data_IF_229136102686
#
_entry.id   IF_229136102686
#
_cell.length_a   1.000
_cell.length_b   1.000
_cell.length_c   1.000
_cell.angle_alpha   90.00
_cell.angle_beta   90.00
_cell.angle_gamma   90.00
#
_symmetry.space_group_name_H-M   'P 1'
#
loop_
_entity.id
_entity.type
_entity.pdbx_description
1 polymer ?
#
# COMPACT_ATOMS: atom_id res chain seq x y z
N UNK A 1 -8.08 -8.66 44.29
CA UNK A 1 -6.99 -9.05 43.60
C UNK A 1 -7.11 -7.09 42.90
N UNK A 2 -5.19 -6.53 42.77
CA UNK A 2 -5.32 -5.93 43.01
C UNK A 2 -5.61 -4.82 41.61
N UNK A 3 -6.38 -3.62 41.76
CA UNK A 3 -6.56 -2.39 41.01
C UNK A 3 -5.26 -1.99 40.75
N UNK A 4 -4.84 -1.88 39.49
CA UNK A 4 -3.78 -0.88 39.53
C UNK A 4 -4.26 0.63 39.73
N UNK A 5 -3.76 1.55 40.40
CA UNK A 5 -3.99 2.82 40.39
C UNK A 5 -2.97 3.16 39.62
N UNK A 6 -3.50 3.76 38.48
CA UNK A 6 -2.53 4.35 37.61
C UNK A 6 -2.34 6.19 38.17
N UNK A 7 -1.35 6.19 38.77
CA UNK A 7 -0.93 7.91 39.41
C UNK A 7 -0.50 8.68 38.27
N UNK A 8 -1.09 9.83 38.18
CA UNK A 8 -0.77 10.84 36.96
C UNK A 8 -0.06 11.84 38.19
N UNK A 9 1.30 11.91 37.93
CA UNK A 9 2.20 13.15 38.59
C UNK A 9 1.79 14.01 38.04
N UNK A 10 1.76 15.22 37.95
CA UNK A 10 1.74 16.93 37.29
C UNK A 10 3.30 17.27 37.79
N UNK A 11 3.82 17.47 36.46
CA UNK A 11 5.30 17.84 36.68
C UNK A 11 5.17 19.73 37.03
N UNK A 12 4.37 20.21 37.35
CA UNK A 12 4.58 21.31 37.92
C UNK A 12 4.05 21.29 39.38
N UNK A 13 5.40 21.94 40.31
CA UNK A 13 5.41 22.11 41.31
C UNK A 13 4.42 22.66 43.08
N UNK A 14 2.96 22.80 42.01
CA UNK A 14 2.44 23.71 42.63
C UNK A 14 0.73 23.19 42.22
N UNK A 15 0.79 21.97 41.72
CA UNK A 15 -0.69 21.52 41.78
C UNK A 15 -0.85 20.32 42.87
N UNK A 16 -1.93 20.17 43.87
CA UNK A 16 -2.35 19.45 44.42
C UNK A 16 -3.14 18.46 43.63
N UNK A 17 -3.67 17.33 44.19
CA UNK A 17 -3.85 15.61 43.88
C UNK A 17 -5.23 15.81 42.66
N UNK A 18 -4.91 15.32 41.87
CA UNK A 18 -6.08 15.35 40.83
C UNK A 18 -6.83 14.05 41.28
N UNK A 19 -8.62 14.35 41.42
CA UNK A 19 -9.19 13.26 41.19
C UNK A 19 -10.25 12.85 39.71
N UNK A 20 -9.72 11.46 39.24
CA UNK A 20 -10.48 10.71 38.63
C UNK A 20 -11.42 9.91 38.81
N UNK A 21 -12.69 10.91 37.96
CA UNK A 21 -13.84 9.97 38.20
C UNK A 21 -14.33 9.14 37.46
N UNK A 22 -14.38 8.11 37.00
CA UNK A 22 -14.94 7.14 35.71
C UNK A 22 -16.31 7.01 35.82
N UNK A 23 -16.85 7.23 34.86
CA UNK A 23 -18.32 6.76 34.56
C UNK A 23 -18.46 5.83 33.76
N UNK A 24 -19.31 4.80 33.84
CA UNK A 24 -19.27 3.73 32.80
C UNK A 24 -20.53 3.50 31.78
N UNK A 25 -19.80 4.19 30.80
CA UNK A 25 -20.83 3.71 29.90
C UNK A 25 -19.93 2.59 28.32
N UNK A 26 -20.56 2.25 28.08
CA UNK A 26 -20.39 0.97 27.15
C UNK A 26 -19.44 0.88 26.28
N UNK A 27 -18.71 -0.33 25.53
CA UNK A 27 -16.98 -0.61 25.52
C UNK A 27 -16.54 -0.08 24.11
N UNK A 28 -17.10 1.23 23.89
CA UNK A 28 -16.54 1.97 22.57
C UNK A 28 -16.05 3.53 23.09
N UNK A 29 -16.01 4.05 23.92
CA UNK A 29 -15.69 5.45 24.14
C UNK A 29 -15.48 5.42 25.17
N UNK A 30 -14.41 6.06 25.98
CA UNK A 30 -14.12 6.09 27.23
C UNK A 30 -13.69 7.55 27.46
N UNK A 31 -14.42 8.82 27.97
CA UNK A 31 -14.33 9.79 27.85
C UNK A 31 -13.72 10.38 29.50
N UNK A 32 -12.51 10.66 29.67
CA UNK A 32 -11.45 10.82 30.42
C UNK A 32 -11.56 12.75 30.26
N UNK A 33 -12.55 13.32 31.53
CA UNK A 33 -12.95 14.79 32.09
C UNK A 33 -11.75 14.87 33.26
N UNK A 34 -10.70 15.82 32.66
CA UNK A 34 -10.02 15.93 33.62
C UNK A 34 -10.26 17.81 33.86
N UNK A 35 -11.08 18.44 34.44
CA UNK A 35 -11.25 19.82 34.76
C UNK A 35 -9.85 20.24 35.94
N UNK A 36 -8.67 21.13 35.42
CA UNK A 36 -7.95 22.00 36.26
C UNK A 36 -8.50 23.64 36.64
N UNK A 37 -8.70 23.65 37.75
CA UNK A 37 -9.21 24.85 37.93
C UNK A 37 -8.42 26.51 37.52
N UNK A 38 -7.63 26.15 36.54
CA UNK A 38 -7.18 27.52 35.65
C UNK A 38 -8.05 27.25 34.52
N UNK A 39 -8.51 28.16 33.87
CA UNK A 39 -9.78 28.18 32.45
C UNK A 39 -8.92 28.13 31.05
N UNK A 40 -8.12 27.19 31.22
CA UNK A 40 -7.54 26.94 29.51
C UNK A 40 -7.82 25.70 29.60
N UNK A 41 -8.70 25.31 27.48
CA UNK A 41 -9.18 24.30 27.72
C UNK A 41 -7.92 23.12 27.51
N UNK A 42 -7.73 22.42 28.33
CA UNK A 42 -6.46 21.29 27.72
C UNK A 42 -7.57 20.23 26.49
N UNK A 43 -6.53 20.80 25.24
CA UNK A 43 -7.13 19.87 24.18
C UNK A 43 -7.01 18.25 24.58
N UNK A 44 -7.81 17.55 25.06
CA UNK A 44 -7.76 15.62 25.14
C UNK A 44 -7.86 15.33 23.76
N UNK A 45 -6.12 15.19 23.68
CA UNK A 45 -5.71 14.03 22.51
C UNK A 45 -6.37 12.69 22.74
N UNK A 46 -7.82 12.51 22.72
CA UNK A 46 -8.39 11.52 22.35
C UNK A 46 -7.49 10.27 21.59
N UNK A 47 -6.87 9.78 21.64
CA UNK A 47 -5.96 8.90 20.26
C UNK A 47 -7.90 7.96 19.91
N UNK A 48 -7.90 8.55 19.02
CA UNK A 48 -9.26 7.92 18.07
C UNK A 48 -8.80 6.84 17.52
N UNK A 49 -9.73 5.92 17.41
CA UNK A 49 -9.82 4.41 17.02
C UNK A 49 -8.67 4.18 16.12
N UNK A 50 -7.98 2.86 15.86
CA UNK A 50 -6.67 2.77 15.32
C UNK A 50 -7.50 2.53 13.97
N UNK A 51 -7.68 3.27 12.94
CA UNK A 51 -7.73 2.69 11.56
C UNK A 51 -7.38 1.23 10.97
N UNK A 52 -8.14 0.42 11.14
CA UNK A 52 -7.89 -0.88 10.91
C UNK A 52 -7.11 -0.85 9.21
N UNK A 53 -5.63 -0.65 9.02
CA UNK A 53 -5.47 -0.97 7.54
C UNK A 53 -5.81 -2.12 6.95
N UNK A 54 -5.84 -1.50 5.32
CA UNK A 54 -6.45 -3.13 4.73
C UNK A 54 -6.00 -3.94 4.62
N UNK A 55 -6.60 -5.48 4.35
CA UNK A 55 -6.57 -6.27 3.67
C UNK A 55 -5.40 -6.64 2.49
N UNK A 56 -6.16 -6.21 1.68
CA UNK A 56 -5.94 -6.16 0.59
C UNK A 56 -6.24 -5.11 -0.53
N UNK A 57 -6.17 -5.04 -2.02
CA UNK A 57 -6.54 -3.92 -2.62
C UNK A 57 -8.10 -3.60 -2.85
N UNK A 58 -8.84 -4.90 -2.53
CA UNK A 58 -10.48 -4.40 -2.84
C UNK A 58 -10.95 -4.27 -1.32
N UNK A 59 -10.51 -4.74 0.07
CA UNK A 59 -10.70 -3.90 0.88
C UNK A 59 -10.28 -2.63 1.18
N UNK A 60 -9.16 -2.38 0.68
CA UNK A 60 -8.65 -0.84 0.29
C UNK A 60 -10.02 -0.03 -0.24
N UNK A 61 -10.00 -0.48 -1.78
CA UNK A 61 -11.24 0.50 -2.59
C UNK A 61 -12.40 0.39 -1.84
N UNK A 62 -13.05 -0.23 -0.61
CA UNK A 62 -14.39 -0.41 -0.11
C UNK A 62 -14.15 0.93 1.13
N UNK A 63 -12.80 0.89 1.98
CA UNK A 63 -12.62 1.95 2.78
C UNK A 63 -12.14 3.30 2.11
N UNK A 64 -11.66 3.19 0.88
CA UNK A 64 -11.69 4.50 0.38
C UNK A 64 -13.02 5.30 0.17
N UNK A 65 -14.07 4.43 -0.65
CA UNK A 65 -15.37 4.73 -0.83
C UNK A 65 -16.16 4.89 0.06
N UNK A 66 -16.27 4.49 1.45
CA UNK A 66 -16.97 4.46 2.46
C UNK A 66 -16.43 6.43 3.44
N UNK A 67 -15.21 6.59 2.83
CA UNK A 67 -14.76 8.00 3.15
C UNK A 67 -15.32 8.63 2.11
N UNK A 68 -15.85 8.56 0.50
CA UNK A 68 -16.35 9.20 0.01
C UNK A 68 -14.94 9.78 -1.13
N UNK A 69 -13.66 9.18 -0.88
CA UNK A 69 -12.80 9.33 -2.16
C UNK A 69 -12.44 8.70 -2.94
N UNK A 70 -13.51 8.04 -2.95
CA UNK A 70 -13.02 6.80 -4.28
C UNK A 70 -14.73 7.29 -5.56
N UNK A 71 -14.26 7.45 -6.62
CA UNK A 71 -14.89 7.47 -8.02
C UNK A 71 -14.74 6.77 -9.27
N UNK A 72 -16.42 6.63 -9.96
CA UNK A 72 -15.99 5.12 -10.89
C UNK A 72 -16.15 6.03 -12.19
N UNK A 73 -15.34 5.62 -13.15
CA UNK A 73 -15.57 6.43 -14.39
C UNK A 73 -15.72 5.11 -15.35
N UNK A 74 -16.70 5.41 -16.27
CA UNK A 74 -16.91 4.31 -17.40
C UNK A 74 -16.92 5.10 -18.80
N UNK A 75 -16.17 4.28 -19.71
CA UNK A 75 -16.20 4.17 -21.27
C UNK A 75 -14.92 4.97 -21.51
N UNK A 76 -13.89 5.15 -20.61
CA UNK A 76 -12.79 5.81 -20.83
C UNK A 76 -11.94 5.26 -21.64
N UNK A 77 -11.31 5.65 -23.03
CA UNK A 77 -10.19 4.73 -23.41
C UNK A 77 -8.81 5.02 -22.87
N UNK A 78 -7.58 3.79 -23.50
CA UNK A 78 -6.45 4.17 -23.05
C UNK A 78 -5.32 4.57 -23.84
N UNK A 79 -6.07 5.11 -24.96
CA UNK A 79 -5.32 6.03 -26.14
C UNK A 79 -4.74 7.27 -25.59
N UNK A 80 -6.08 8.21 -24.67
CA UNK A 80 -5.98 9.38 -24.41
C UNK A 80 -6.33 9.70 -22.94
N UNK A 81 -7.83 9.49 -22.71
CA UNK A 81 -8.41 9.63 -21.65
C UNK A 81 -8.44 9.57 -20.35
N UNK A 82 -7.52 8.35 -20.33
CA UNK A 82 -7.10 7.60 -19.06
C UNK A 82 -5.75 8.38 -18.67
N UNK A 83 -5.09 8.29 -19.37
CA UNK A 83 -3.91 9.22 -19.04
C UNK A 83 -3.82 11.16 -18.85
N UNK A 84 -4.95 11.36 -19.85
CA UNK A 84 -4.83 12.83 -19.48
C UNK A 84 -6.12 12.74 -18.00
N UNK A 85 -6.97 11.97 -17.50
CA UNK A 85 -7.51 12.29 -16.31
C UNK A 85 -6.86 11.97 -15.25
N UNK A 86 -5.42 10.92 -15.69
CA UNK A 86 -4.64 10.74 -14.32
C UNK A 86 -4.01 12.11 -14.11
N UNK A 87 -3.50 12.76 -14.96
CA UNK A 87 -2.67 13.88 -14.97
C UNK A 87 -3.41 15.06 -14.87
N UNK A 88 -4.39 15.21 -14.61
CA UNK A 88 -5.20 16.26 -13.88
C UNK A 88 -5.69 15.90 -12.60
N UNK A 89 -6.28 14.44 -12.24
CA UNK A 89 -5.90 14.22 -10.72
C UNK A 89 -4.54 14.15 -10.46
N UNK A 90 -4.14 14.21 -10.77
CA UNK A 90 -2.35 14.44 -10.31
C UNK A 90 -2.03 15.93 -9.68
N UNK A 91 -2.76 16.69 -10.38
CA UNK A 91 -2.36 18.36 -10.35
C UNK A 91 -3.25 19.14 -9.80
N UNK A 92 -4.66 18.56 -9.99
CA UNK A 92 -5.53 19.01 -8.95
C UNK A 92 -6.10 18.81 -7.83
N UNK A 93 -5.95 19.24 -6.40
CA UNK A 93 -7.01 19.60 -5.26
C UNK A 93 -7.64 19.78 -4.85
N UNK A 94 -8.90 19.48 -4.35
CA UNK A 94 -9.04 18.43 -3.82
C UNK A 94 -8.69 16.96 -5.44
N UNK A 95 -8.57 15.79 -5.15
CA UNK A 95 -8.79 14.62 -6.32
C UNK A 95 -9.23 13.15 -5.78
N UNK A 96 -10.26 12.46 -6.06
CA UNK A 96 -9.89 10.89 -6.10
C UNK A 96 -9.30 10.24 -6.43
N UNK A 97 -9.42 8.69 -5.62
CA UNK A 97 -8.89 7.98 -6.60
C UNK A 97 -9.93 7.48 -7.42
N UNK A 98 -9.77 7.23 -8.64
CA UNK A 98 -10.53 6.87 -9.86
C UNK A 98 -10.25 5.72 -10.21
N UNK A 99 -11.23 4.83 -10.11
CA UNK A 99 -11.77 3.51 -10.90
C UNK A 99 -12.08 3.10 -12.41
N UNK A 100 -11.63 3.59 -13.46
CA UNK A 100 -12.01 3.11 -14.97
C UNK A 100 -12.23 1.69 -14.65
N UNK A 101 -13.76 1.43 -15.33
CA UNK A 101 -14.28 0.74 -15.91
C UNK A 101 -14.87 0.17 -17.11
N UNK A 102 -15.64 -0.49 -17.81
CA UNK A 102 -16.56 -0.21 -18.99
C UNK A 102 -14.92 0.09 -20.57
N UNK A 103 -13.52 -0.02 -19.72
CA UNK A 103 -12.81 0.65 -20.69
C UNK A 103 -12.92 0.37 -22.29
N UNK A 104 -13.25 1.41 -23.36
CA UNK A 104 -13.65 0.80 -24.76
C UNK A 104 -12.11 -0.02 -25.47
N UNK A 105 -12.97 -0.97 -25.68
CA UNK A 105 -12.23 -2.16 -26.47
C UNK A 105 -11.74 -3.21 -25.45
N UNK A 106 -12.09 -3.03 -24.35
CA UNK A 106 -11.45 -4.25 -23.14
C UNK A 106 -12.65 -4.76 -22.49
N UNK A 107 -13.08 -5.77 -22.23
CA UNK A 107 -14.01 -6.98 -21.28
C UNK A 107 -14.11 -5.80 -20.28
N UNK A 108 -15.62 -5.78 -19.61
CA UNK A 108 -16.22 -5.73 -18.41
C UNK A 108 -14.93 -6.52 -17.72
N UNK A 109 -15.58 -5.38 -16.15
CA UNK A 109 -14.21 -6.12 -15.21
C UNK A 109 -12.94 -5.61 -15.11
N UNK A 110 -12.49 -5.61 -16.53
CA UNK A 110 -10.94 -5.54 -16.86
C UNK A 110 -10.58 -3.83 -16.40
N UNK A 111 -10.59 -2.91 -15.19
CA UNK A 111 -10.10 -1.96 -14.41
C UNK A 111 -8.68 -1.70 -14.39
N UNK A 112 -8.92 -0.14 -14.49
CA UNK A 112 -7.66 0.89 -14.19
C UNK A 112 -7.75 1.31 -12.68
N UNK A 113 -7.06 1.27 -11.92
CA UNK A 113 -6.93 2.17 -10.60
C UNK A 113 -6.15 3.37 -10.73
N UNK A 114 -6.37 4.29 -10.92
CA UNK A 114 -5.75 5.41 -11.24
C UNK A 114 -5.85 6.77 -9.43
N UNK A 115 -4.89 7.78 -9.53
CA UNK A 115 -4.72 8.41 -8.42
C UNK A 115 -4.55 7.97 -6.60
N UNK A 116 -4.38 6.47 -6.57
CA UNK A 116 -4.69 5.75 -5.20
C UNK A 116 -4.27 6.07 -4.57
N UNK A 117 -3.35 6.98 -4.05
CA UNK A 117 -2.40 7.39 -2.73
C UNK A 117 -2.18 9.43 -3.30
N UNK A 118 -2.79 9.82 -3.66
CA UNK A 118 -3.02 11.06 -4.34
C UNK A 118 -3.51 11.99 -3.16
N UNK A 119 -3.78 11.25 -1.69
CA UNK A 119 -4.39 12.35 -1.18
C UNK A 119 -3.88 11.91 0.92
N UNK A 120 -3.68 12.62 1.37
CA UNK A 120 -3.27 12.78 2.67
C UNK A 120 -4.73 11.28 3.49
N UNK A 121 -5.56 11.80 3.38
CA UNK A 121 -6.92 10.88 3.41
C UNK A 121 -6.47 9.36 2.93
N UNK A 122 -6.12 8.88 1.77
CA UNK A 122 -6.26 7.76 1.54
C UNK A 122 -4.97 7.05 1.75
N UNK A 123 -3.58 8.03 2.02
CA UNK A 123 -2.61 7.68 2.69
C UNK A 123 -2.78 7.08 4.25
N UNK A 124 -3.58 8.15 5.12
CA UNK A 124 -3.78 7.62 5.88
C UNK A 124 -4.60 6.18 6.41
N UNK A 125 -5.53 6.13 4.84
CA UNK A 125 -6.42 4.61 5.25
C UNK A 125 -5.52 3.70 5.27
N UNK A 126 -4.24 3.86 4.39
CA UNK A 126 -3.27 2.80 4.24
C UNK A 126 -2.16 2.58 4.90
N UNK A 127 -2.34 3.35 6.08
CA UNK A 127 -1.24 3.32 7.12
C UNK A 127 -1.64 3.15 8.15
N UNK A 128 -3.15 2.84 8.25
CA UNK A 128 -4.00 2.70 9.44
C UNK A 128 -3.85 3.84 10.29
N UNK A 129 -3.39 5.10 9.74
CA UNK A 129 -3.47 6.39 10.47
C UNK A 129 -5.28 7.01 10.50
N UNK A 130 -5.41 8.10 11.51
CA UNK A 130 -6.45 8.68 11.51
C UNK A 130 -6.81 9.49 10.49
N UNK A 131 -8.48 9.41 9.86
CA UNK A 131 -8.44 9.80 8.40
C UNK A 131 -8.46 11.39 8.64
N UNK A 132 -8.94 11.87 9.49
CA UNK A 132 -9.72 13.29 10.08
C UNK A 132 -8.52 14.22 10.62
N UNK A 133 -7.43 13.98 10.66
CA UNK A 133 -6.08 14.53 10.80
C UNK A 133 -5.75 15.73 9.91
N UNK A 134 -5.05 16.69 10.43
CA UNK A 134 -4.04 17.56 9.10
C UNK A 134 -3.05 17.09 7.99
N UNK A 135 -2.23 17.15 7.45
CA UNK A 135 -1.35 16.43 6.83
C UNK A 135 -0.19 16.51 7.73
N UNK A 136 0.12 17.59 8.60
CA UNK A 136 1.18 18.33 9.40
C UNK A 136 1.13 16.80 10.64
N UNK A 137 -0.01 16.36 10.97
CA UNK A 137 -0.07 16.07 11.99
C UNK A 137 -0.11 14.15 11.79
N UNK A 138 -0.25 13.79 10.22
CA UNK A 138 -0.47 12.68 9.79
C UNK A 138 1.08 12.00 9.74
N UNK A 139 1.85 13.12 8.93
CA UNK A 139 3.19 13.24 9.45
C UNK A 139 3.71 12.63 10.21
N UNK A 140 3.49 13.81 11.44
CA UNK A 140 4.20 13.62 12.76
C UNK A 140 4.05 12.29 13.28
N UNK A 141 3.04 12.03 13.12
CA UNK A 141 2.40 10.27 13.86
C UNK A 141 3.26 9.52 12.67
N UNK A 142 3.34 9.02 11.73
CA UNK A 142 3.86 8.33 10.83
C UNK A 142 5.63 8.04 11.11
N UNK A 143 6.33 9.52 11.23
CA UNK A 143 7.26 9.56 11.73
C UNK A 143 7.54 9.18 13.25
N UNK A 144 6.68 9.80 14.07
CA UNK A 144 6.91 8.98 15.51
C UNK A 144 7.21 7.30 15.70
N UNK A 145 5.76 7.24 14.62
CA UNK A 145 6.26 5.80 14.55
C UNK A 145 6.95 4.67 13.95
N UNK A 146 7.50 5.46 13.07
CA UNK A 146 8.86 5.05 11.98
C UNK A 146 10.44 4.76 13.32
N UNK A 147 10.17 6.29 13.44
CA UNK A 147 11.60 6.72 15.12
C UNK A 147 11.19 4.92 16.04
N UNK A 148 9.84 4.33 16.55
CA UNK A 148 9.89 3.77 17.43
C UNK A 148 10.35 2.53 16.81
N UNK A 149 10.27 1.94 15.89
CA UNK A 149 11.06 0.96 15.19
C UNK A 149 10.09 0.20 14.71
N UNK A 150 9.25 -0.38 13.52
CA UNK A 150 8.49 -1.11 12.60
C UNK A 150 8.78 -2.64 13.11
N UNK A 151 8.21 -3.20 13.94
CA UNK A 151 8.16 -4.93 14.51
C UNK A 151 7.83 -5.57 13.03
N UNK A 152 9.04 -5.83 12.61
CA UNK A 152 8.75 -6.87 11.01
C UNK A 152 7.73 -8.09 11.34
N UNK A 153 6.90 -8.56 10.65
CA UNK A 153 5.83 -9.43 10.35
C UNK A 153 6.31 -10.25 9.57
N UNK A 154 7.04 -11.53 9.50
CA UNK A 154 6.88 -12.35 8.58
C UNK A 154 6.02 -12.76 7.49
N UNK A 155 5.79 -12.58 6.10
CA UNK A 155 4.88 -13.14 5.74
C UNK A 155 4.47 -14.80 5.82
N UNK A 156 3.27 -14.74 5.57
CA UNK A 156 2.80 -16.35 5.78
C UNK A 156 2.71 -17.41 4.36
N UNK A 157 3.45 -18.50 4.18
CA UNK A 157 2.97 -19.57 3.39
C UNK A 157 1.80 -19.77 3.17
N UNK A 158 0.94 -19.77 2.22
CA UNK A 158 -0.43 -20.34 2.08
C UNK A 158 -0.29 -21.08 1.02
N UNK A 159 -1.50 -22.31 1.07
CA UNK A 159 -1.82 -23.07 -0.36
C UNK A 159 -2.44 -22.77 -1.02
N UNK A 160 -3.07 -21.28 -1.48
CA UNK A 160 -4.17 -21.25 -2.36
C UNK A 160 -4.44 -19.45 -2.04
N UNK A 161 -5.14 -19.45 -2.96
CA UNK A 161 -6.07 -17.74 -3.15
C UNK A 161 -6.12 -17.06 -4.18
N UNK A 162 -7.00 -15.71 -4.05
CA UNK A 162 -7.82 -15.58 -5.10
C UNK A 162 -7.06 -15.08 -6.21
N UNK A 163 -5.72 -14.94 -6.42
CA UNK A 163 -4.80 -14.88 -7.28
C UNK A 163 -5.22 -15.88 -8.36
N UNK A 164 -5.32 -17.05 -8.20
CA UNK A 164 -5.13 -18.22 -9.12
C UNK A 164 -6.59 -18.67 -9.72
N UNK A 165 -7.58 -17.62 -9.61
CA UNK A 165 -8.86 -17.75 -9.79
C UNK A 165 -9.14 -17.57 -11.98
N UNK A 166 -7.64 -17.65 -11.93
CA UNK A 166 -8.08 -17.34 -13.49
C UNK A 166 -6.55 -17.46 -13.93
N UNK A 167 -5.85 -18.80 -14.41
CA UNK A 167 -4.46 -18.93 -14.61
C UNK A 167 -4.25 -19.15 -16.15
N UNK A 168 -3.08 -18.36 -16.63
CA UNK A 168 -2.64 -18.60 -18.14
C UNK A 168 -1.53 -19.45 -18.53
N UNK A 169 -1.04 -19.97 -18.87
CA UNK A 169 0.21 -20.36 -18.85
C UNK A 169 0.74 -20.86 -20.65
N UNK A 170 1.81 -20.58 -21.42
CA UNK A 170 2.24 -20.86 -22.49
C UNK A 170 1.60 -19.92 -23.34
N UNK A 171 0.93 -20.62 -24.23
CA UNK A 171 0.71 -19.77 -25.27
C UNK A 171 -0.59 -18.97 -25.64
N UNK A 172 -1.12 -19.14 -24.01
CA UNK A 172 -2.49 -18.86 -23.86
C UNK A 172 -2.20 -17.03 -22.52
N UNK A 173 -0.58 -16.99 -22.64
CA UNK A 173 -0.39 -15.88 -21.93
C UNK A 173 -0.20 -14.72 -23.30
N UNK A 174 -1.75 -13.66 -22.70
CA UNK A 174 -1.40 -12.39 -23.48
C UNK A 174 -2.00 -11.13 -22.35
N UNK A 175 -1.00 -10.21 -22.53
CA UNK A 175 -1.06 -9.40 -21.61
C UNK A 175 -1.82 -7.97 -22.07
N UNK A 176 -2.05 -7.94 -23.54
CA UNK A 176 -2.72 -7.34 -24.21
C UNK A 176 -4.43 -7.17 -23.99
N UNK A 177 -4.78 -8.12 -23.32
CA UNK A 177 -5.63 -8.30 -23.15
C UNK A 177 -6.71 -7.20 -21.74
N UNK A 178 -5.21 -6.78 -21.09
CA UNK A 178 -5.31 -5.88 -19.94
C UNK A 178 -5.28 -4.90 -20.55
N UNK A 179 -6.15 -3.22 -19.68
CA UNK A 179 -5.92 -1.99 -20.21
C UNK A 179 -4.84 -1.55 -20.08
N UNK A 180 -3.65 -1.58 -20.82
CA UNK A 180 -2.68 -0.54 -20.82
C UNK A 180 -2.35 0.62 -20.99
N UNK A 181 -2.54 1.96 -20.03
CA UNK A 181 -2.77 3.05 -21.06
C UNK A 181 -1.22 3.64 -21.78
N UNK A 182 -1.74 4.43 -22.46
CA UNK A 182 -0.49 5.70 -23.35
C UNK A 182 -1.09 6.12 -22.14
N UNK A 183 0.24 6.81 -21.17
CA UNK A 183 -0.01 7.24 -19.90
C UNK A 183 0.58 8.82 -20.41
N UNK A 184 0.84 9.08 -20.99
CA UNK A 184 1.26 10.64 -21.91
C UNK A 184 1.77 10.55 -23.52
N UNK A 185 1.25 11.26 -24.23
CA UNK A 185 1.55 11.79 -25.79
C UNK A 185 2.35 10.90 -26.38
N UNK A 186 4.01 11.23 -25.74
CA UNK A 186 5.25 11.07 -26.53
C UNK A 186 5.82 9.73 -25.67
N UNK A 187 5.00 8.71 -24.81
CA UNK A 187 5.48 7.74 -23.94
C UNK A 187 5.77 6.77 -25.81
N UNK A 188 7.14 6.26 -25.26
CA UNK A 188 7.29 5.68 -26.19
C UNK A 188 6.66 3.77 -26.41
N UNK A 189 5.28 3.61 -25.71
CA UNK A 189 4.65 2.56 -25.54
C UNK A 189 3.78 2.72 -23.88
N UNK A 190 3.28 1.39 -24.10
CA UNK A 190 1.84 1.40 -23.18
C UNK A 190 2.61 0.80 -21.72
N UNK A 191 2.27 1.66 -20.64
CA UNK A 191 2.79 0.71 -19.48
C UNK A 191 1.82 0.57 -18.56
N UNK A 192 1.85 -1.25 -17.93
CA UNK A 192 1.15 -1.68 -17.12
C UNK A 192 2.10 -1.46 -15.36
N UNK A 193 2.69 -1.11 -15.71
CA UNK A 193 3.83 -1.01 -13.98
C UNK A 193 4.04 0.49 -14.32
N UNK A 194 2.91 1.03 -13.75
CA UNK A 194 3.42 2.11 -13.29
C UNK A 194 2.83 2.76 -11.97
N UNK A 195 1.83 1.87 -11.57
CA UNK A 195 1.62 1.79 -9.65
C UNK A 195 1.42 0.42 -9.08
N UNK A 196 2.73 -0.38 -9.49
CA UNK A 196 2.97 -1.55 -9.34
C UNK A 196 4.05 -1.49 -8.53
N UNK A 197 4.36 -3.21 -8.14
CA UNK A 197 5.71 -3.93 -7.50
C UNK A 197 6.01 -5.07 -7.98
N UNK A 198 7.46 -5.35 -8.11
CA UNK A 198 7.93 -6.32 -8.70
C UNK A 198 8.54 -6.96 -7.68
N UNK A 199 8.88 -8.32 -7.61
CA UNK A 199 9.49 -9.09 -6.69
C UNK A 199 10.29 -9.87 -7.32
N UNK A 200 12.24 -10.00 -6.89
CA UNK A 200 13.13 -10.17 -7.03
C UNK A 200 13.53 -10.83 -5.84
N UNK A 201 14.35 -11.70 -6.26
CA UNK A 201 15.46 -12.46 -5.43
C UNK A 201 16.96 -12.71 -5.33
N UNK A 202 17.55 -12.27 -4.65
CA UNK A 202 19.18 -12.58 -4.49
C UNK A 202 19.79 -13.59 -4.73
N UNK A 203 20.07 -14.48 -6.05
CA UNK A 203 21.01 -15.37 -5.92
C UNK A 203 21.79 -16.25 -4.70
N UNK A 204 22.24 -15.01 -3.94
CA UNK A 204 23.24 -15.36 -2.91
C UNK A 204 22.70 -16.01 -1.94
N UNK A 205 22.00 -15.21 -1.18
CA UNK A 205 21.00 -15.17 0.25
C UNK A 205 19.78 -15.74 -0.10
N UNK A 206 19.24 -15.33 -1.21
CA UNK A 206 18.14 -15.82 -0.93
C UNK A 206 17.36 -14.46 -0.79
N UNK A 207 17.30 -13.30 -0.02
CA UNK A 207 16.16 -12.28 0.10
C UNK A 207 15.78 -11.69 -0.89
N UNK A 208 14.11 -11.58 -0.37
CA UNK A 208 13.39 -11.16 -1.91
C UNK A 208 13.34 -9.56 -0.90
N UNK A 209 13.49 -8.83 -2.82
CA UNK A 209 12.87 -7.71 -2.62
C UNK A 209 11.76 -7.10 -3.80
N UNK A 210 10.95 -6.29 -3.11
CA UNK A 210 9.25 -5.90 -3.63
C UNK A 210 9.75 -4.62 -4.27
N UNK A 211 10.26 -4.03 -5.28
CA UNK A 211 10.26 -2.90 -5.86
C UNK A 211 9.12 -2.22 -6.67
N UNK A 212 9.32 -0.98 -6.70
CA UNK A 212 8.61 -0.27 -7.70
C UNK A 212 9.58 0.03 -8.70
N UNK A 213 8.96 -0.82 -10.19
CA UNK A 213 10.07 -0.49 -11.05
C UNK A 213 8.80 -0.34 -12.23
N UNK A 214 9.82 0.31 -13.62
CA UNK A 214 8.70 0.70 -15.08
C UNK A 214 8.31 -0.73 -15.66
N UNK A 215 7.43 -0.79 -16.10
CA UNK A 215 6.96 -2.24 -16.69
C UNK A 215 6.27 -1.94 -18.46
N UNK A 216 6.73 -1.86 -19.25
CA UNK A 216 6.02 -1.46 -20.92
C UNK A 216 5.85 -2.48 -20.90
N UNK A 217 4.45 -2.38 -21.86
CA UNK A 217 3.93 -3.54 -22.61
C UNK A 217 4.99 -3.48 -24.18
N UNK A 218 5.64 -4.48 -24.67
CA UNK A 218 6.06 -4.74 -25.70
C UNK A 218 5.31 -5.90 -26.59
N UNK A 219 4.54 -6.77 -26.36
CA UNK A 219 4.33 -7.48 -27.05
C UNK A 219 2.92 -8.59 -25.84
N UNK A 220 2.30 -9.28 -26.70
CA UNK A 220 1.19 -10.26 -25.89
C UNK A 220 2.01 -11.09 -24.81
N UNK A 221 3.42 -11.49 -24.24
CA UNK A 221 3.77 -12.29 -23.87
C UNK A 221 5.37 -11.35 -23.30
N UNK A 222 5.72 -10.40 -23.88
CA UNK A 222 6.75 -9.64 -23.86
C UNK A 222 6.73 -8.22 -23.36
N UNK A 223 7.17 -7.91 -21.98
CA UNK A 223 7.39 -6.53 -21.31
C UNK A 223 8.97 -5.96 -20.94
N UNK A 224 8.94 -5.20 -21.25
CA UNK A 224 10.41 -3.98 -20.82
C UNK A 224 10.26 -3.83 -19.39
N UNK A 225 11.29 -4.56 -18.37
CA UNK A 225 11.43 -4.07 -17.53
C UNK A 225 12.73 -3.15 -16.81
N UNK A 226 12.53 -1.96 -16.51
CA UNK A 226 13.44 -0.88 -16.17
C UNK A 226 13.63 -1.33 -14.68
N UNK A 227 14.55 -1.12 -14.16
CA UNK A 227 15.31 -1.01 -13.08
C UNK A 227 16.20 0.03 -12.85
N UNK A 228 16.06 0.81 -12.30
CA UNK A 228 16.99 2.07 -12.07
C UNK A 228 18.03 2.14 -11.47
N UNK A 229 19.25 2.42 -11.52
CA UNK A 229 20.51 2.47 -11.02
C UNK A 229 20.26 2.20 -9.62
N UNK A 230 21.42 1.84 -8.36
CA UNK A 230 21.33 1.74 -6.95
C UNK A 230 20.09 0.95 -6.86
N UNK A 231 18.95 0.58 -7.45
CA UNK A 231 17.83 -0.16 -6.38
C UNK A 231 18.12 -1.49 -6.16
N UNK A 232 16.98 -2.27 -5.19
CA UNK A 232 17.90 -3.64 -4.87
C UNK A 232 17.87 -4.75 -6.47
N UNK A 233 16.64 -4.51 -6.39
CA UNK A 233 16.00 -5.27 -7.68
C UNK A 233 17.65 -4.99 -8.86
N UNK A 234 17.88 -3.86 -8.92
CA UNK A 234 19.21 -3.89 -9.93
C UNK A 234 20.50 -4.92 -9.54
N UNK A 235 20.64 -4.49 -8.24
CA UNK A 235 21.59 -5.61 -7.46
C UNK A 235 21.39 -7.12 -7.50
N UNK A 236 19.89 -7.40 -7.80
CA UNK A 236 20.08 -8.54 -7.65
C UNK A 236 19.77 -9.01 -9.08
N UNK A 237 19.45 -8.39 -9.91
CA UNK A 237 19.71 -8.76 -11.66
C UNK A 237 21.44 -8.76 -11.74
N UNK A 238 22.17 -7.69 -11.51
CA UNK A 238 23.22 -7.90 -11.70
C UNK A 238 24.42 -9.01 -11.47
N UNK A 239 23.97 -9.55 -10.23
CA UNK A 239 24.54 -10.65 -9.89
C UNK A 239 24.08 -12.45 -10.44
N UNK A 240 22.46 -12.24 -10.62
CA UNK A 240 22.20 -13.29 -11.70
C UNK A 240 22.91 -12.88 -13.57
N UNK A 241 23.14 -12.10 -14.02
CA UNK A 241 23.63 -11.46 -14.92
C UNK A 241 25.37 -12.13 -14.85
N UNK A 242 25.71 -12.00 -14.16
CA UNK A 242 27.18 -12.45 -14.00
C UNK A 242 27.69 -13.88 -13.70
N UNK A 243 26.57 -14.21 -13.31
CA UNK A 243 26.11 -15.95 -13.64
C UNK A 243 25.59 -16.42 -14.99
N UNK A 244 25.85 -15.90 -15.58
CA UNK A 244 25.11 -15.60 -17.28
C UNK A 244 23.88 -16.97 -17.12
N UNK A 245 22.85 -16.43 -16.08
CA UNK A 245 21.85 -16.80 -15.53
C UNK A 245 20.45 -15.78 -15.46
N UNK A 246 19.13 -16.19 -16.14
CA UNK A 246 17.88 -15.33 -15.86
C UNK A 246 17.64 -14.89 -14.93
N UNK A 247 17.15 -13.79 -13.88
CA UNK A 247 16.88 -13.10 -13.04
C UNK A 247 15.44 -13.62 -13.11
N UNK A 248 14.98 -14.38 -12.19
CA UNK A 248 13.47 -14.50 -11.74
C UNK A 248 12.80 -13.40 -11.40
N UNK A 249 11.53 -12.73 -11.88
CA UNK A 249 10.70 -11.42 -11.95
C UNK A 249 9.42 -12.26 -11.79
N UNK A 250 8.88 -11.58 -10.87
CA UNK A 250 7.54 -11.56 -10.87
C UNK A 250 6.15 -9.94 -10.25
N UNK A 251 5.64 -9.93 -11.41
CA UNK A 251 5.12 -8.37 -11.38
C UNK A 251 4.05 -8.16 -11.15
N UNK A 252 3.35 -7.55 -10.31
CA UNK A 252 2.36 -7.50 -9.38
C UNK A 252 1.24 -6.24 -9.61
N UNK A 253 0.73 -6.03 -10.84
CA UNK A 253 0.20 -4.84 -11.27
C UNK A 253 -1.57 -5.12 -10.25
N UNK A 254 -1.99 -4.40 -9.58
CA UNK A 254 -3.26 -4.43 -8.72
C UNK A 254 -3.20 -5.18 -7.66
N UNK A 255 -1.43 -4.87 -6.25
CA UNK A 255 -1.06 -5.77 -5.37
C UNK A 255 -2.11 -4.96 -4.31
N UNK A 256 -1.89 -4.59 -2.89
CA UNK A 256 -2.06 -4.09 -2.01
C UNK A 256 -1.55 -2.72 -1.98
N UNK A 257 -1.72 -1.61 -1.68
CA UNK A 257 -1.71 -0.11 -2.06
C UNK A 257 -0.45 0.14 -0.69
N UNK A 258 -0.45 -0.53 0.54
CA UNK A 258 0.30 -0.55 1.04
C UNK A 258 1.81 -1.52 1.00
N UNK A 259 1.86 -2.41 0.26
CA UNK A 259 2.87 -3.25 -0.60
C UNK A 259 3.45 -2.11 -1.31
N UNK A 260 2.31 -1.73 -2.30
CA UNK A 260 2.96 -0.80 -3.45
C UNK A 260 4.04 0.72 -2.30
N UNK A 261 3.27 1.14 -1.56
CA UNK A 261 4.26 2.12 -0.95
C UNK A 261 5.37 1.76 0.08
N UNK A 262 5.35 0.62 0.28
CA UNK A 262 7.04 -0.12 1.08
C UNK A 262 7.59 -0.27 -0.19
N UNK A 263 7.29 -0.66 -1.75
CA UNK A 263 7.94 -1.01 -2.33
C UNK A 263 8.76 0.63 -3.12
N UNK A 264 7.86 1.51 -2.63
CA UNK A 264 8.45 2.84 -2.79
C UNK A 264 9.26 3.50 -1.77
N UNK A 265 9.39 2.63 -0.59
CA UNK A 265 10.25 3.07 0.43
C UNK A 265 11.65 2.41 0.44
N UNK A 266 12.74 3.15 0.99
CA UNK A 266 14.29 2.75 1.37
C UNK A 266 14.27 1.31 2.33
N UNK A 267 13.59 0.73 2.53
CA UNK A 267 13.70 -0.63 3.20
C UNK A 267 15.13 -0.76 3.74
N UNK A 268 15.70 -1.25 4.62
CA UNK A 268 17.22 -1.52 4.51
C UNK A 268 17.44 -2.55 3.70
N UNK A 269 18.36 -3.02 3.64
CA UNK A 269 19.13 -4.40 2.57
C UNK A 269 18.41 -5.62 4.09
N UNK A 270 18.41 -6.40 2.90
CA UNK A 270 18.31 -7.87 3.83
C UNK A 270 16.97 -7.99 4.50
N UNK A 271 15.63 -6.47 4.93
CA UNK A 271 14.74 -6.63 4.70
C UNK A 271 13.60 -6.97 3.77
N UNK A 272 12.78 -7.87 3.94
CA UNK A 272 11.76 -7.59 2.63
C UNK A 272 10.31 -7.00 2.73
N UNK A 273 9.86 -6.34 2.32
CA UNK A 273 8.86 -5.25 2.05
C UNK A 273 7.90 -5.75 2.78
N UNK A 274 7.10 -7.42 2.44
CA UNK A 274 6.24 -7.89 3.05
C UNK A 274 6.07 -7.80 4.28
N UNK A 275 7.63 -8.11 5.09
CA UNK A 275 7.73 -8.22 6.50
C UNK A 275 7.48 -6.82 7.19
N UNK A 276 8.17 -5.93 6.90
CA UNK A 276 8.03 -4.68 6.93
C UNK A 276 6.66 -3.95 6.53
N UNK A 277 5.88 -4.39 5.25
CA UNK A 277 4.03 -3.92 5.54
C UNK A 277 3.53 -5.11 6.27
N UNK A 278 3.51 -6.28 6.76
CA UNK A 278 3.47 -6.80 7.50
C UNK A 278 3.23 -6.17 8.99
N UNK A 279 4.24 -5.33 9.56
CA UNK A 279 4.64 -5.18 10.69
C UNK A 279 3.79 -3.44 10.59
N UNK A 280 3.44 -2.92 9.65
CA UNK A 280 2.75 -1.56 9.75
C UNK A 280 1.45 -2.34 9.68
N UNK A 281 0.77 -3.17 9.34
CA UNK A 281 -0.56 -3.81 9.39
C UNK A 281 -0.94 -4.82 10.38
N UNK A 282 0.82 -5.00 11.62
CA UNK A 282 0.31 -6.06 12.33
C UNK A 282 -0.10 -7.18 11.87
N UNK A 283 0.27 -7.74 10.99
CA UNK A 283 -0.79 -8.68 10.35
C UNK A 283 0.15 -9.74 9.12
N UNK A 284 0.69 -10.70 9.11
CA UNK A 284 1.66 -11.18 8.24
C UNK A 284 0.30 -11.16 6.99
N UNK A 285 1.28 -10.88 5.20
CA UNK A 285 0.73 -10.64 3.92
C UNK A 285 0.73 -12.41 3.96
N UNK A 286 -0.32 -13.17 2.92
CA UNK A 286 -0.14 -13.96 2.54
C UNK A 286 0.38 -14.29 1.16
N UNK A 287 1.28 -14.92 1.04
CA UNK A 287 1.90 -15.41 -0.02
C UNK A 287 2.41 -17.01 -0.32
N UNK A 288 2.76 -17.49 -1.88
CA UNK A 288 2.65 -18.23 -2.22
C UNK A 288 3.79 -18.74 -3.27
N UNK A 289 5.08 -19.75 -2.88
CA UNK A 289 5.84 -19.84 -4.27
C UNK A 289 5.51 -19.75 -5.45
N UNK A 290 5.32 -19.01 -6.38
CA UNK A 290 5.20 -19.05 -7.71
C UNK A 290 5.24 -20.03 -8.20
N UNK A 291 4.74 -20.64 -9.27
CA UNK A 291 4.54 -21.91 -10.26
C UNK A 291 5.42 -21.70 -11.07
N UNK A 292 6.38 -20.83 -11.65
CA UNK A 292 7.13 -20.63 -12.54
C UNK A 292 8.61 -19.95 -12.36
N UNK A 293 8.15 -19.07 -11.00
CA UNK A 293 9.94 -18.78 -10.89
C UNK A 293 9.99 -19.05 -9.26
N UNK A 294 9.21 -19.35 -8.81
CA UNK A 294 9.68 -20.18 -6.96
C UNK A 294 9.42 -18.65 -6.26
N UNK A 295 9.27 -17.20 -6.84
CA UNK A 295 9.35 -16.15 -6.03
C UNK A 295 7.99 -16.06 -5.06
N UNK A 296 7.94 -15.01 -3.74
CA UNK A 296 6.90 -15.75 -2.87
C UNK A 296 5.42 -14.14 -3.72
N UNK A 297 4.60 -14.93 -4.14
CA UNK A 297 4.05 -13.57 -4.77
C UNK A 297 2.26 -13.96 -4.23
N UNK A 298 2.25 -12.57 -3.85
CA UNK A 298 1.21 -12.61 -3.13
C UNK A 298 -0.60 -13.18 -3.43
N UNK A 299 -1.30 -13.63 -2.28
CA UNK A 299 -2.43 -14.35 -3.28
C UNK A 299 -3.32 -13.59 -3.20
N UNK A 300 -3.44 -12.82 -2.71
CA UNK A 300 -4.62 -11.26 -2.58
C UNK A 300 -4.30 -10.48 -3.39
N UNK A 301 -3.06 -10.50 -4.25
CA UNK A 301 -3.39 -9.18 -5.70
C UNK A 301 -4.17 -10.07 -6.64
N UNK A 302 -4.53 -8.43 -7.47
CA UNK A 302 -5.59 -8.30 -8.21
C UNK A 302 -4.81 -9.90 -9.83
N UNK A 303 -3.43 -9.18 -9.95
CA UNK A 303 -2.66 -9.72 -11.21
C UNK A 303 -1.12 -9.99 -10.36
N UNK A 304 -1.02 -11.22 -11.04
CA UNK A 304 0.62 -11.50 -11.11
C UNK A 304 1.19 -12.28 -12.39
#
# INVERSE_FOLDING_TARGET
MLRDRVTVRCLHRHCGPMVLTFVPFAPERALVRATCAVGRRLMATTIRANVKTPTDLRDWLKKIDDIGELQVVTGANTEEDIGMATELLGRTRPSKATLFDEIVGFKKGFRVLSNGLGSFRRIAVTLGLPVDETPHELVRLWQERVRKGISLVPSQVVKDGPVFENVMRGDAVDVLKFPAPKWHEFDGGRYLGTGSFDITKDPDDGWVNLGCYRVMVQNKNTLGFYISPGKHGRQHRDKWFARGEKMPVAFVPGGDPLLFLAACTEIPYGVTEYDWAGGVRGTPYRVMPGPVTGLPIPVDAEIV
#
